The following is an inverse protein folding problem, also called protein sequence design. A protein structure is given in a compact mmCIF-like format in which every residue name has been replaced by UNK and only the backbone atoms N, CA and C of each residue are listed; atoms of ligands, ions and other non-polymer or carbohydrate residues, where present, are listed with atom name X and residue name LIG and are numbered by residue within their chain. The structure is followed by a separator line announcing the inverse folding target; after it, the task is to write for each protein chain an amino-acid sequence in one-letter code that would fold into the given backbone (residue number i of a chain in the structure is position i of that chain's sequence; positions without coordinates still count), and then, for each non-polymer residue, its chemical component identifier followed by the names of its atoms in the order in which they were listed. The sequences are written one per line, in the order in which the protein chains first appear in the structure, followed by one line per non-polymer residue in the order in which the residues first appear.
data_IF_922943517945
#
_entry.id   IF_922943517945
#
_cell.length_a   1.000
_cell.length_b   1.000
_cell.length_c   1.000
_cell.angle_alpha   90.00
_cell.angle_beta   90.00
_cell.angle_gamma   90.00
#
_symmetry.space_group_name_H-M   'P 1'
#
loop_
_entity.id
_entity.type
_entity.pdbx_description
1 polymer ?
#
# COMPACT_ATOMS: atom_id res chain seq x y z
N UNK A 1 0.29 21.73 -16.54
CA UNK A 1 0.00 21.11 -15.89
C UNK A 1 1.32 19.89 -15.66
N UNK A 2 1.88 20.02 -14.08
CA UNK A 2 2.88 19.75 -13.81
C UNK A 2 3.60 18.09 -13.81
N UNK A 3 4.35 18.00 -14.99
CA UNK A 3 4.91 15.95 -15.06
C UNK A 3 4.74 15.44 -13.55
N UNK A 4 5.09 16.28 -12.55
CA UNK A 4 5.36 15.64 -11.06
C UNK A 4 4.14 15.41 -10.81
N UNK A 5 3.25 15.77 -11.04
CA UNK A 5 1.70 15.47 -10.54
C UNK A 5 1.45 13.84 -11.04
N UNK A 6 1.51 14.08 -12.77
CA UNK A 6 1.00 12.77 -13.39
C UNK A 6 2.36 11.79 -12.60
N UNK A 7 3.87 11.96 -12.90
CA UNK A 7 4.29 10.81 -12.22
C UNK A 7 3.86 10.19 -10.87
N UNK A 8 3.31 11.38 -9.80
CA UNK A 8 3.02 10.61 -8.32
C UNK A 8 1.54 9.98 -8.55
N UNK A 9 0.61 10.33 -9.67
CA UNK A 9 -0.52 10.15 -9.81
C UNK A 9 -0.22 8.48 -10.33
N UNK A 10 0.46 8.35 -11.53
CA UNK A 10 0.90 6.53 -11.52
C UNK A 10 1.39 5.98 -10.96
N UNK A 11 2.14 6.50 -10.12
CA UNK A 11 2.47 5.87 -8.80
C UNK A 11 1.86 5.07 -7.82
N UNK A 12 1.21 5.84 -7.27
CA UNK A 12 -0.08 5.62 -6.39
C UNK A 12 -1.04 4.58 -7.24
N UNK A 13 -1.25 4.94 -8.69
CA UNK A 13 -2.42 4.15 -9.23
C UNK A 13 -1.75 2.66 -9.47
N UNK A 14 -0.48 2.58 -9.95
CA UNK A 14 0.34 1.34 -9.67
C UNK A 14 0.19 0.75 -7.92
N UNK A 15 0.37 1.47 -7.07
CA UNK A 15 0.29 1.01 -5.57
C UNK A 15 -0.72 0.07 -5.29
N UNK A 16 -1.82 0.95 -5.78
CA UNK A 16 -3.42 0.41 -5.91
C UNK A 16 -3.97 -1.01 -6.60
N UNK A 17 -3.21 -0.93 -7.86
CA UNK A 17 -3.11 -2.55 -8.78
C UNK A 17 -2.77 -2.92 -8.04
N UNK A 18 -1.62 -3.09 -7.58
CA UNK A 18 -0.52 -4.29 -6.45
C UNK A 18 -1.54 -4.84 -5.36
N UNK A 19 -2.05 -4.15 -4.65
CA UNK A 19 -2.88 -3.95 -3.80
C UNK A 19 -4.01 -5.05 -3.90
N UNK A 20 -4.69 -4.64 -4.91
CA UNK A 20 -5.30 -5.66 -5.45
C UNK A 20 -5.41 -7.28 -5.84
N UNK A 21 -4.23 -7.25 -6.71
CA UNK A 21 -3.50 -8.26 -6.54
C UNK A 21 -3.23 -8.82 -5.33
N UNK A 22 -2.86 -8.43 -4.53
CA UNK A 22 -2.06 -8.57 -2.99
C UNK A 22 -3.90 -9.28 -2.57
N UNK A 23 -4.92 -8.77 -2.42
CA UNK A 23 -6.30 -9.05 -1.53
C UNK A 23 -6.37 -10.65 -2.06
N UNK A 24 -5.80 -10.58 -3.86
CA UNK A 24 -6.56 -12.16 -4.70
C UNK A 24 -5.43 -13.14 -4.03
N UNK A 25 -3.92 -12.89 -4.10
CA UNK A 25 -3.23 -14.10 -3.40
C UNK A 25 -3.79 -14.11 -2.28
N UNK A 26 -3.31 -13.19 -1.36
CA UNK A 26 -4.48 -14.04 0.16
C UNK A 26 -5.13 -14.93 0.38
N UNK A 27 -6.14 -13.92 -0.69
CA UNK A 27 -7.67 -15.27 -0.61
C UNK A 27 -7.57 -16.53 -1.30
N UNK A 28 -6.49 -16.31 -2.31
CA UNK A 28 -6.02 -18.01 -2.51
C UNK A 28 -5.27 -18.75 -2.20
N UNK A 29 -4.42 -18.13 -1.13
CA UNK A 29 -3.46 -18.65 -0.14
C UNK A 29 -5.08 -19.26 0.87
N UNK A 30 -5.53 -18.45 1.31
CA UNK A 30 -6.53 -18.92 2.13
C UNK A 30 -7.38 -19.98 1.97
N UNK A 31 -7.62 -20.12 0.39
CA UNK A 31 -8.41 -20.81 0.28
C UNK A 31 -7.94 -21.98 -0.20
N UNK A 32 -7.33 -22.05 -0.38
CA UNK A 32 -5.90 -23.54 -0.69
C UNK A 32 -5.68 -24.66 0.39
N UNK A 33 -6.44 -25.89 0.69
CA UNK A 33 -5.44 -26.75 1.54
C UNK A 33 -4.34 -26.75 1.63
N UNK A 34 -3.30 -26.45 0.90
CA UNK A 34 -1.80 -26.40 0.95
C UNK A 34 -1.45 -25.18 0.37
N UNK A 35 -0.97 -23.89 0.65
CA UNK A 35 -0.81 -23.02 -0.40
C UNK A 35 0.58 -23.33 -0.92
N UNK A 36 0.56 -23.03 -2.44
CA UNK A 36 2.09 -23.10 -3.32
C UNK A 36 2.99 -21.87 -3.00
N UNK A 37 4.23 -22.23 -2.94
CA UNK A 37 5.31 -21.73 -1.98
C UNK A 37 5.43 -20.71 -3.60
N UNK A 38 5.25 -20.66 -4.59
CA UNK A 38 5.58 -19.83 -5.76
C UNK A 38 4.58 -18.51 -5.51
N UNK A 39 3.02 -18.79 -4.95
CA UNK A 39 2.07 -18.31 -4.93
C UNK A 39 2.58 -17.23 -3.71
N UNK A 40 3.40 -17.69 -2.24
CA UNK A 40 3.92 -16.74 -1.46
C UNK A 40 5.20 -16.30 -1.63
N UNK A 41 6.00 -16.55 -2.59
CA UNK A 41 7.04 -15.72 -3.00
C UNK A 41 6.62 -14.33 -3.97
N UNK A 42 5.65 -14.69 -5.16
CA UNK A 42 5.41 -13.35 -5.70
C UNK A 42 4.61 -12.59 -4.97
N UNK A 43 3.35 -13.14 -3.54
CA UNK A 43 2.91 -12.73 -2.68
C UNK A 43 4.06 -10.96 -1.73
N UNK A 44 5.15 -11.86 -1.30
CA UNK A 44 6.51 -11.48 -0.82
C UNK A 44 7.08 -10.73 -1.72
N UNK A 45 7.00 -10.54 -2.96
CA UNK A 45 8.00 -9.83 -4.11
C UNK A 45 6.94 -8.63 -4.25
N UNK A 46 5.22 -8.58 -4.11
CA UNK A 46 4.17 -7.54 -4.63
C UNK A 46 4.30 -6.93 -3.19
N UNK A 47 4.63 -7.71 -1.84
CA UNK A 47 4.31 -6.48 -0.64
C UNK A 47 6.03 -6.05 -0.82
N UNK A 48 7.02 -6.44 -1.35
CA UNK A 48 8.31 -5.21 -1.21
C UNK A 48 8.05 -4.04 -2.43
N UNK A 49 7.40 -4.69 -3.34
CA UNK A 49 7.04 -3.03 -4.66
C UNK A 49 6.70 -2.48 -3.93
N UNK A 50 5.25 -2.66 -3.24
CA UNK A 50 4.46 -2.18 -2.90
C UNK A 50 5.19 -1.11 -1.79
N UNK A 51 5.71 -1.19 -1.05
CA UNK A 51 6.70 -0.74 -0.41
C UNK A 51 7.60 0.05 -0.39
N UNK A 52 8.86 -0.11 -1.40
CA UNK A 52 9.60 0.65 -2.88
C UNK A 52 9.00 1.59 -3.07
N UNK A 53 7.55 0.96 -3.61
CA UNK A 53 7.11 1.97 -4.38
C UNK A 53 6.56 3.66 -3.77
N UNK A 54 6.34 2.89 -2.23
CA UNK A 54 4.93 4.25 -1.60
C UNK A 54 6.45 5.10 -0.81
N UNK A 55 7.84 4.44 -0.60
CA UNK A 55 8.72 5.10 0.07
C UNK A 55 9.20 5.93 -1.25
N UNK A 56 9.27 6.03 -2.36
CA UNK A 56 9.22 7.05 -3.72
C UNK A 56 7.92 8.07 -3.59
N UNK A 57 6.98 7.81 -3.34
CA UNK A 57 5.59 8.67 -3.54
C UNK A 57 6.07 9.36 -2.32
N UNK A 58 6.38 9.18 -1.19
CA UNK A 58 6.64 9.80 0.29
C UNK A 58 7.67 10.64 -0.34
N UNK A 59 8.73 10.42 -0.63
CA UNK A 59 9.70 11.46 -0.58
C UNK A 59 10.18 12.21 -1.67
N UNK A 60 8.96 12.12 -2.60
CA UNK A 60 8.61 13.09 -3.50
C UNK A 60 7.30 14.10 -3.10
N UNK A 61 6.70 13.80 -2.78
CA UNK A 61 5.55 14.29 -1.90
C UNK A 61 6.19 15.09 -1.31
N UNK A 62 7.36 14.74 -0.02
CA UNK A 62 8.24 15.82 0.84
C UNK A 62 9.29 16.39 0.06
N UNK A 63 9.58 16.66 -0.61
CA UNK A 63 10.58 17.53 -1.53
C UNK A 63 8.95 18.65 -2.07
N UNK A 64 7.86 18.53 -2.58
CA UNK A 64 6.76 19.19 -3.11
C UNK A 64 6.60 20.12 -2.15
N UNK A 65 6.35 19.55 -0.93
CA UNK A 65 6.01 20.23 0.43
C UNK A 65 7.50 20.82 1.03
N UNK A 66 8.39 20.93 0.97
CA UNK A 66 9.76 21.72 1.35
C UNK A 66 9.61 23.15 -0.28
N UNK A 67 8.97 22.16 -1.33
CA UNK A 67 9.38 23.32 -2.15
C UNK A 67 8.30 24.62 -1.69
N UNK A 68 7.17 24.00 -1.34
CA UNK A 68 5.92 25.06 -1.32
C UNK A 68 6.33 25.80 -0.11
N UNK A 69 6.76 25.24 0.76
CA UNK A 69 7.09 26.19 2.40
C UNK A 69 8.57 27.21 1.71
N UNK A 70 8.92 26.59 0.90
CA UNK A 70 10.05 27.51 0.43
C UNK A 70 9.75 29.05 -0.39
N UNK A 71 8.98 28.80 -1.05
CA UNK A 71 8.34 30.06 -2.01
C UNK A 71 7.21 30.70 -1.24
N UNK A 72 6.43 30.05 0.06
CA UNK A 72 5.45 30.82 0.88
C UNK A 72 6.93 31.90 1.94
N UNK A 73 7.82 31.36 2.00
CA UNK A 73 8.92 32.44 3.05
C UNK A 73 9.66 33.47 2.14
N UNK A 74 9.24 33.22 0.80
CA UNK A 74 9.83 34.41 -0.10
C UNK A 74 8.81 35.11 -0.79
N UNK A 75 7.32 35.29 -0.12
CA UNK A 75 6.15 35.64 0.01
C UNK A 75 5.76 35.91 -1.65
N UNK A 76 5.86 35.20 -2.33
CA UNK A 76 5.70 34.67 -3.80
C UNK A 76 4.24 33.98 -3.85
N UNK A 77 3.55 34.28 -3.48
CA UNK A 77 1.57 34.64 -3.15
C UNK A 77 1.67 34.72 -4.99
N UNK A 78 1.32 33.18 -5.30
CA UNK A 78 1.65 33.08 -7.48
C UNK A 78 0.04 32.35 -6.79
N UNK A 79 -0.74 32.48 -8.39
CA UNK A 79 -1.51 31.29 -8.71
C UNK A 79 -1.07 30.21 -8.68
N UNK A 80 0.31 29.90 -9.06
CA UNK A 80 1.31 28.65 -9.47
C UNK A 80 0.88 28.14 -8.07
N UNK A 81 1.53 28.56 -6.91
CA UNK A 81 2.03 28.78 -5.82
C UNK A 81 0.74 27.69 -4.59
N UNK A 82 -0.35 28.30 -5.14
CA UNK A 82 -1.95 28.03 -5.05
C UNK A 82 -2.20 26.58 -5.43
N UNK A 83 -1.84 26.55 -7.29
CA UNK A 83 -2.03 25.52 -7.71
C UNK A 83 -1.14 24.13 -7.62
N UNK A 84 0.07 24.61 -7.18
CA UNK A 84 1.12 23.33 -6.63
C UNK A 84 0.56 22.82 -5.09
N UNK A 85 0.00 23.77 -4.07
CA UNK A 85 -0.38 22.92 -3.10
C UNK A 85 -1.94 22.59 -3.37
N UNK A 86 -2.83 22.96 -4.53
CA UNK A 86 -4.28 21.79 -3.96
C UNK A 86 -3.60 20.64 -4.55
N UNK A 87 -2.63 20.43 -5.69
CA UNK A 87 -2.26 19.07 -6.37
C UNK A 87 -1.28 18.59 -5.32
N UNK A 88 -0.83 18.90 -4.47
CA UNK A 88 -0.27 18.50 -3.14
C UNK A 88 -0.84 17.64 -2.37
N UNK A 89 -1.58 18.71 -1.98
CA UNK A 89 -2.85 17.93 -0.91
C UNK A 89 -3.69 17.28 -1.56
N UNK A 90 -4.37 16.94 -2.99
CA UNK A 90 -5.06 16.14 -3.52
C UNK A 90 -4.09 15.10 -3.35
N UNK A 91 -3.00 15.27 -3.84
CA UNK A 91 -2.21 13.40 -4.56
C UNK A 91 -1.93 12.83 -2.95
N UNK A 92 -1.38 13.94 -1.96
CA UNK A 92 -1.54 13.11 -0.54
C UNK A 92 -2.63 12.47 0.37
N UNK A 93 -3.21 13.10 0.14
CA UNK A 93 -4.86 12.55 0.42
C UNK A 93 -5.43 11.08 -0.49
N UNK A 94 -4.79 10.71 -1.67
CA UNK A 94 -5.17 9.27 -2.34
C UNK A 94 -3.91 8.98 -2.30
N UNK A 95 -2.49 8.97 -1.74
CA UNK A 95 -1.23 8.52 -1.13
C UNK A 95 -2.26 7.53 0.21
N UNK A 96 -2.72 8.36 0.93
CA UNK A 96 -3.49 8.00 2.85
C UNK A 96 -4.03 7.08 2.56
N UNK A 97 -5.00 7.14 1.26
CA UNK A 97 -6.26 6.65 1.18
C UNK A 97 -5.74 4.84 1.40
N UNK A 98 -4.73 5.07 -0.07
CA UNK A 98 -4.55 3.74 -0.90
C UNK A 98 -3.66 2.94 -0.06
N UNK A 99 -3.16 3.48 0.91
CA UNK A 99 -1.54 3.07 1.82
C UNK A 99 -2.52 2.57 3.03
N UNK A 100 -3.64 3.28 3.72
CA UNK A 100 -4.96 2.88 4.60
C UNK A 100 -5.68 1.22 3.94
N UNK A 101 -5.41 1.67 3.26
CA UNK A 101 -6.44 0.38 2.35
C UNK A 101 -5.41 -1.03 2.05
N UNK A 102 -4.16 -0.45 2.06
CA UNK A 102 -2.90 -1.99 1.87
C UNK A 102 -2.88 -2.73 3.54
N UNK A 103 -3.00 -1.24 4.12
CA UNK A 103 -2.70 -1.82 5.37
C UNK A 103 -3.47 -2.58 6.09
N UNK A 104 -5.11 -2.20 6.08
CA UNK A 104 -5.85 -3.09 6.40
C UNK A 104 -6.30 -4.47 5.83
N UNK A 105 -6.13 -4.65 4.19
CA UNK A 105 -5.98 -6.20 3.74
C UNK A 105 -4.30 -6.55 4.23
N UNK A 106 -3.45 -5.95 4.80
CA UNK A 106 -2.75 -6.74 5.54
C UNK A 106 -2.92 -7.20 6.91
N UNK A 107 -3.59 -6.62 7.64
CA UNK A 107 -3.97 -6.98 8.76
C UNK A 107 -5.28 -8.15 8.98
N UNK A 108 -6.04 -7.95 8.32
CA UNK A 108 -7.42 -9.12 7.66
C UNK A 108 -6.12 -10.17 7.62
N UNK A 109 -5.50 -10.25 6.52
CA UNK A 109 -4.91 -11.53 5.97
C UNK A 109 -4.21 -12.23 7.40
N UNK A 110 -3.15 -11.59 8.23
CA UNK A 110 -2.76 -11.62 9.11
C UNK A 110 -3.55 -12.83 10.46
N UNK A 111 -4.85 -11.98 10.46
CA UNK A 111 -5.72 -12.27 11.72
C UNK A 111 -6.33 -13.49 10.95
N UNK A 112 -6.43 -13.74 9.73
CA UNK A 112 -6.97 -15.03 9.36
C UNK A 112 -6.10 -16.33 8.77
N UNK A 113 -4.94 -16.20 8.94
CA UNK A 113 -4.28 -16.93 8.85
C UNK A 113 -3.82 -17.65 10.34
N UNK A 114 -3.66 -16.65 11.63
CA UNK A 114 -3.79 -16.83 12.93
C UNK A 114 -4.69 -17.83 13.30
N UNK A 115 -5.89 -17.39 13.00
CA UNK A 115 -7.14 -18.44 12.87
C UNK A 115 -7.42 -19.53 12.04
N UNK A 116 -6.51 -19.95 11.35
CA UNK A 116 -6.44 -21.30 10.54
C UNK A 116 -5.45 -22.21 11.31
N UNK A 117 -4.65 -21.33 12.04
CA UNK A 117 -3.12 -22.23 12.37
C UNK A 117 -3.86 -22.93 14.09
N UNK A 118 -4.17 -21.50 14.43
CA UNK A 118 -5.33 -21.75 15.89
C UNK A 118 -6.28 -23.63 15.83
N UNK A 119 -6.98 -23.31 14.65
CA UNK A 119 -8.27 -24.23 14.51
C UNK A 119 -7.40 -25.73 13.70
N UNK A 120 -5.97 -25.43 13.21
CA UNK A 120 -5.25 -26.97 13.02
C UNK A 120 -4.47 -27.72 14.48
N UNK A 121 -4.52 -27.13 15.27
CA UNK A 121 -3.63 -26.90 16.67
C UNK A 121 -5.16 -27.90 17.34
N UNK A 122 -5.94 -27.55 17.34
CA UNK A 122 -7.02 -28.18 17.70
C UNK A 122 -7.66 -29.40 17.25
N UNK A 123 -7.50 -29.19 15.89
CA UNK A 123 -7.93 -30.51 15.45
C UNK A 123 -6.96 -31.62 15.03
N UNK A 124 -5.66 -31.04 15.78
CA UNK A 124 -4.79 -32.26 15.83
C UNK A 124 -4.63 -33.44 17.26
N UNK A 125 -5.33 -31.96 18.81
CA UNK A 125 -5.43 -32.65 19.69
C UNK A 125 -6.72 -33.74 19.55
N UNK A 126 -8.06 -33.83 18.85
CA UNK A 126 -9.10 -34.01 18.68
C UNK A 126 -8.71 -35.74 18.00
N UNK A 127 -7.64 -35.60 16.88
CA UNK A 127 -7.66 -37.03 16.45
C UNK A 127 -6.46 -37.55 16.68
N UNK A 128 -5.64 -37.44 17.60
CA UNK A 128 -4.63 -38.41 18.67
C UNK A 128 -4.82 -39.22 19.80
N UNK A 129 -6.23 -39.13 19.82
CA UNK A 129 -6.57 -39.76 21.35
C UNK A 129 -7.33 -41.10 21.29
N UNK A 130 -7.50 -42.02 20.22
CA UNK A 130 -8.11 -43.51 20.13
C UNK A 130 -6.92 -44.22 20.10
#
# INVERSE_FOLDING_TARGET
MGIWVEEIREMIEKIQSNVEEVKKKHSDILSAPQPDEKTKQDLDDMMTDIKKTANRVRAKLKVIEQSIESDEHVNKASADLRIKKTQHSTLSRKFVEVMTEYNRTQTDYRERCKGRIQRQLEISQCTGGV
#
